data_IF_528691457332
#
_entry.id   IF_528691457332
#
_cell.length_a   1.000
_cell.length_b   1.000
_cell.length_c   1.000
_cell.angle_alpha   90.00
_cell.angle_beta   90.00
_cell.angle_gamma   90.00
#
_symmetry.space_group_name_H-M   'P 1'
#
loop_
_entity.id
_entity.type
_entity.pdbx_description
1 polymer ?
#
# COMPACT_ATOMS: atom_id res chain seq x y z
N UNK A 1 14.92 22.93 8.56
CA UNK A 1 13.67 22.34 8.97
C UNK A 1 14.63 21.15 9.85
N UNK A 2 13.35 19.73 10.22
CA UNK A 2 13.87 18.78 10.65
C UNK A 2 12.89 17.96 10.30
N UNK A 3 12.92 17.25 9.20
CA UNK A 3 11.43 16.21 8.87
C UNK A 3 11.77 14.57 9.84
N UNK A 4 10.70 14.40 10.23
CA UNK A 4 10.79 13.22 11.03
C UNK A 4 10.34 11.69 10.28
N UNK A 5 9.22 11.56 9.52
CA UNK A 5 8.54 10.95 9.09
C UNK A 5 7.51 11.12 8.40
N UNK A 6 7.18 10.40 7.22
CA UNK A 6 6.20 10.35 6.21
C UNK A 6 4.71 9.95 7.34
N UNK A 7 3.74 11.16 7.22
CA UNK A 7 2.58 10.50 8.02
C UNK A 7 1.42 10.03 7.38
N UNK A 8 1.33 10.42 5.93
CA UNK A 8 0.53 10.05 4.95
C UNK A 8 0.65 10.28 3.74
N UNK A 9 0.03 9.43 2.73
CA UNK A 9 0.47 10.31 1.29
C UNK A 9 -1.09 9.58 0.78
N UNK A 10 -1.24 10.18 -0.30
CA UNK A 10 -1.97 10.34 -1.51
C UNK A 10 -2.49 9.12 -2.57
N UNK A 11 -3.20 8.05 -2.36
CA UNK A 11 -3.04 7.45 -3.94
C UNK A 11 -4.40 7.54 -4.66
N UNK A 12 -4.22 8.25 -5.58
CA UNK A 12 -5.14 8.65 -7.28
C UNK A 12 -5.52 6.88 -7.80
N UNK A 13 -6.87 6.71 -7.26
CA UNK A 13 -7.28 5.02 -7.95
C UNK A 13 -8.50 5.32 -8.93
N UNK A 14 -8.37 4.23 -10.22
CA UNK A 14 -9.20 3.93 -10.81
C UNK A 14 -10.76 4.27 -10.46
N UNK A 15 -10.68 3.27 -9.21
CA UNK A 15 -12.32 3.22 -8.70
C UNK A 15 -11.78 2.49 -7.13
N UNK A 16 -12.46 3.53 -6.35
CA UNK A 16 -12.09 3.76 -4.96
C UNK A 16 -12.74 2.45 -4.39
N UNK A 17 -13.66 2.02 -4.69
CA UNK A 17 -14.62 0.69 -3.82
C UNK A 17 -13.86 -0.27 -4.29
N UNK A 18 -13.19 -0.46 -5.32
CA UNK A 18 -12.41 -1.72 -5.84
C UNK A 18 -11.05 -1.52 -5.34
N UNK A 19 -10.43 -1.07 -4.98
CA UNK A 19 -9.17 -0.04 -4.03
C UNK A 19 -9.38 -0.58 -2.61
N UNK A 20 -10.61 -0.07 -1.79
CA UNK A 20 -11.12 -0.30 -0.64
C UNK A 20 -11.50 -2.15 -0.67
N UNK A 21 -11.90 -2.35 -1.15
CA UNK A 21 -12.02 -3.83 -1.01
C UNK A 21 -10.63 -4.99 -1.21
N UNK A 22 -9.46 -4.68 -1.99
CA UNK A 22 -8.50 -4.90 -2.40
C UNK A 22 -7.82 -4.76 -0.91
N UNK A 23 -7.38 -3.92 -0.61
CA UNK A 23 -6.51 -3.13 0.86
C UNK A 23 -6.74 -3.87 1.61
N UNK A 24 -8.57 -3.79 2.45
CA UNK A 24 -9.35 -4.63 3.83
C UNK A 24 -9.32 -6.20 3.62
N UNK A 25 -9.64 -6.26 2.54
CA UNK A 25 -9.45 -7.78 2.29
C UNK A 25 -7.96 -8.62 2.05
N UNK A 26 -7.48 -8.13 1.61
CA UNK A 26 -5.65 -8.48 0.88
C UNK A 26 -4.88 -8.09 2.19
N UNK A 27 -4.55 -7.21 2.41
CA UNK A 27 -3.42 -6.58 3.59
C UNK A 27 -4.34 -6.40 4.82
N UNK A 28 -5.42 -6.63 4.75
CA UNK A 28 -5.88 -6.08 6.39
C UNK A 28 -5.88 -5.15 7.14
N UNK A 29 -5.96 -3.86 6.06
CA UNK A 29 -6.09 -2.14 5.85
C UNK A 29 -7.17 -1.86 6.82
N UNK A 30 -7.84 -1.19 7.92
CA UNK A 30 -8.70 -0.11 8.00
C UNK A 30 -9.35 1.12 6.78
N UNK A 31 -10.56 0.66 6.78
CA UNK A 31 -11.47 2.00 6.15
C UNK A 31 -11.78 2.64 7.00
N UNK A 32 -11.47 4.03 6.76
CA UNK A 32 -12.30 5.28 7.75
C UNK A 32 -12.79 6.23 6.62
N UNK A 33 -13.62 6.64 7.03
CA UNK A 33 -14.07 8.49 6.59
C UNK A 33 -14.10 8.91 7.25
N UNK A 34 -13.44 10.35 6.44
CA UNK A 34 -13.47 11.79 7.23
C UNK A 34 -13.75 12.99 6.15
N UNK A 35 -13.81 14.12 6.67
CA UNK A 35 -13.97 15.26 6.55
C UNK A 35 -15.60 14.97 5.53
N UNK A 36 -15.72 15.21 4.34
CA UNK A 36 -16.84 15.37 3.64
C UNK A 36 -16.85 14.42 3.06
N UNK A 37 -16.94 12.73 3.60
CA UNK A 37 -16.93 11.77 3.05
C UNK A 37 -16.07 11.80 1.87
N UNK A 38 -14.71 12.07 2.72
CA UNK A 38 -13.50 11.24 2.00
C UNK A 38 -12.67 10.09 2.37
N UNK A 39 -12.21 8.74 2.29
CA UNK A 39 -11.61 7.92 2.68
C UNK A 39 -10.33 7.52 2.65
N UNK A 40 -9.96 6.99 3.57
CA UNK A 40 -8.61 6.78 3.96
C UNK A 40 -8.87 5.12 4.47
N UNK A 41 -6.97 4.10 3.90
CA UNK A 41 -7.36 3.34 4.58
C UNK A 41 -6.01 3.56 5.55
N UNK A 42 -6.07 2.94 7.06
CA UNK A 42 -5.16 2.56 7.86
C UNK A 42 -4.50 1.63 8.17
N UNK A 43 -3.22 1.48 9.02
CA UNK A 43 -2.50 0.42 8.96
C UNK A 43 -1.02 1.26 9.97
N UNK A 44 -1.28 -0.12 11.12
CA UNK A 44 -0.21 0.92 11.95
C UNK A 44 -0.46 2.09 12.41
N UNK A 45 0.26 3.44 12.12
CA UNK A 45 -0.14 4.55 12.71
C UNK A 45 -0.03 5.47 11.38
N UNK A 46 0.10 4.31 10.33
CA UNK A 46 -0.13 5.38 9.01
C UNK A 46 -1.27 5.70 8.24
N UNK A 47 -1.56 6.09 7.23
CA UNK A 47 -2.71 6.20 6.61
C UNK A 47 -2.19 6.15 4.75
N UNK A 48 -3.43 5.95 4.08
CA UNK A 48 -2.98 6.00 2.97
C UNK A 48 -4.56 6.80 2.40
N UNK A 49 -4.53 8.37 1.92
CA UNK A 49 -5.56 9.02 1.78
C UNK A 49 -6.21 8.28 0.26
N UNK A 50 -7.29 8.50 -0.23
CA UNK A 50 -7.60 8.17 -1.83
C UNK A 50 -8.68 9.13 -2.25
N UNK A 51 -8.04 9.10 -3.38
CA UNK A 51 -8.57 10.40 -4.47
C UNK A 51 -9.44 9.31 -5.64
N UNK A 52 -10.39 9.68 -5.99
CA UNK A 52 -10.80 9.24 -7.01
C UNK A 52 -10.60 9.79 -8.50
N UNK A 53 -9.87 8.93 -9.39
CA UNK A 53 -9.63 9.88 -11.00
C UNK A 53 -10.61 10.58 -11.21
N UNK A 54 -10.10 11.34 -11.54
CA UNK A 54 -11.04 12.84 -11.90
C UNK A 54 -11.80 13.12 -11.06
N UNK A 55 -11.77 13.03 -10.21
CA UNK A 55 -12.53 13.35 -8.72
C UNK A 55 -11.32 13.79 -8.02
N UNK A 56 -10.54 14.46 -7.90
CA UNK A 56 -9.56 14.58 -6.36
C UNK A 56 -9.94 15.75 -5.96
N UNK A 57 -9.27 15.78 -4.53
CA UNK A 57 -9.90 17.01 -3.73
C UNK A 57 -8.45 17.71 -3.82
N UNK A 58 -8.81 19.14 -3.81
CA UNK A 58 -7.72 19.86 -4.07
C UNK A 58 -7.19 20.62 -2.27
N UNK A 59 -5.51 20.51 -2.20
CA UNK A 59 -4.80 20.97 -3.06
C UNK A 59 -4.58 19.17 -3.43
N UNK A 60 -4.18 19.03 -4.49
CA UNK A 60 -3.40 17.32 -5.16
C UNK A 60 -2.38 18.00 -6.01
N UNK A 61 -1.64 16.59 -6.08
CA UNK A 61 -0.26 16.13 -7.04
C UNK A 61 -1.19 17.05 -8.36
N UNK A 62 0.52 17.43 -9.10
CA UNK A 62 -0.01 18.45 -10.48
C UNK A 62 0.06 17.27 -11.50
N UNK A 63 0.03 15.97 -11.31
CA UNK A 63 -0.21 15.06 -12.48
C UNK A 63 -0.59 13.83 -11.57
N UNK A 64 -2.00 13.39 -10.83
CA UNK A 64 -2.05 12.70 -10.30
C UNK A 64 -2.54 11.42 -11.27
N UNK A 65 -2.06 9.86 -10.75
CA UNK A 65 -1.98 9.30 -12.05
C UNK A 65 -2.43 7.85 -11.26
N UNK A 66 -3.25 7.14 -11.61
CA UNK A 66 -3.92 5.96 -10.98
C UNK A 66 -2.58 4.73 -11.75
N UNK A 67 -1.64 3.65 -10.64
CA UNK A 67 -0.93 3.12 -11.18
C UNK A 67 0.29 2.95 -10.87
N UNK A 68 0.72 4.29 -10.86
CA UNK A 68 2.32 4.90 -10.95
C UNK A 68 2.90 4.95 -9.49
N UNK A 69 2.01 4.18 -8.52
CA UNK A 69 2.74 4.27 -6.86
C UNK A 69 3.54 2.26 -6.93
N UNK A 70 4.68 2.67 -6.50
CA UNK A 70 5.87 1.79 -5.84
C UNK A 70 5.97 1.64 -4.69
N UNK A 71 5.31 1.15 -3.47
CA UNK A 71 4.82 0.91 -1.77
C UNK A 71 5.31 0.03 -1.15
N UNK A 72 6.74 -0.04 -0.54
CA UNK A 72 7.19 -0.79 0.32
C UNK A 72 6.32 -0.83 1.69
N UNK A 73 5.88 -2.23 2.23
CA UNK A 73 4.89 -1.98 3.86
C UNK A 73 5.84 -3.02 4.47
N UNK A 74 6.12 -2.73 5.41
CA UNK A 74 6.51 -3.97 6.51
C UNK A 74 5.69 -4.39 7.23
N UNK A 75 5.34 -6.02 7.38
CA UNK A 75 4.63 -6.99 8.19
C UNK A 75 5.61 -7.12 9.26
N UNK A 76 4.67 -7.08 10.21
CA UNK A 76 4.87 -7.89 11.35
C UNK A 76 4.91 -9.90 11.02
N UNK A 77 4.28 -10.30 10.55
CA UNK A 77 3.94 -11.12 9.66
C UNK A 77 5.10 -11.51 8.90
N UNK A 78 5.58 -12.79 9.44
CA UNK A 78 6.69 -13.92 8.83
C UNK A 78 6.51 -13.92 7.50
N UNK A 79 7.74 -13.36 6.22
CA UNK A 79 7.23 -13.23 5.27
C UNK A 79 6.82 -14.27 4.53
N UNK A 80 7.01 -15.69 4.73
CA UNK A 80 6.35 -16.90 4.73
C UNK A 80 5.31 -17.45 4.33
N UNK A 81 4.49 -16.82 5.36
CA UNK A 81 3.27 -16.49 5.94
C UNK A 81 2.43 -15.69 4.80
N UNK A 82 3.41 -14.17 4.62
CA UNK A 82 2.61 -13.38 3.84
C UNK A 82 2.30 -13.98 2.60
N UNK A 83 3.67 -14.68 2.24
CA UNK A 83 3.40 -15.29 0.44
C UNK A 83 2.69 -16.48 0.91
N UNK A 84 2.48 -17.53 1.85
CA UNK A 84 1.47 -18.21 1.85
C UNK A 84 -0.04 -17.95 1.58
N UNK A 85 -0.04 -16.26 2.75
CA UNK A 85 -2.01 -15.56 2.49
C UNK A 85 -1.88 -15.21 1.47
N UNK A 86 -0.94 -14.23 1.04
CA UNK A 86 -1.42 -13.92 -0.88
C UNK A 86 -1.93 -14.82 -1.96
N UNK A 87 -1.36 -16.50 -1.93
CA UNK A 87 -1.34 -17.43 -3.02
C UNK A 87 -2.77 -17.72 -2.34
N UNK A 88 -3.40 -17.88 -1.01
CA UNK A 88 -4.38 -18.86 -0.51
C UNK A 88 -5.72 -17.91 -1.25
N UNK A 89 -4.89 -16.39 -1.25
CA UNK A 89 -6.20 -15.25 -1.62
C UNK A 89 -6.10 -15.28 -2.81
N UNK A 90 -5.31 -16.12 -3.61
CA UNK A 90 -5.21 -15.96 -5.22
C UNK A 90 -5.27 -14.86 -6.32
N UNK A 91 -3.56 -14.18 -5.18
CA UNK A 91 -2.77 -13.25 -5.54
C UNK A 91 -1.73 -14.05 -6.45
N UNK A 92 -1.58 -13.36 -7.58
CA UNK A 92 -0.29 -13.30 -8.22
C UNK A 92 0.71 -12.67 -7.92
N UNK A 93 1.86 -13.52 -7.49
CA UNK A 93 3.50 -13.06 -7.14
C UNK A 93 4.27 -12.54 -8.16
N UNK A 94 4.49 -11.55 -8.36
CA UNK A 94 5.62 -10.92 -9.26
C UNK A 94 7.37 -11.74 -8.78
N UNK A 95 7.54 -11.60 -7.78
CA UNK A 95 8.87 -12.00 -7.49
C UNK A 95 8.77 -12.05 -5.83
N UNK A 96 9.43 -13.02 -5.71
CA UNK A 96 9.88 -13.09 -3.96
C UNK A 96 9.53 -14.90 -3.10
N UNK A 97 10.16 -14.72 -2.71
CA UNK A 97 10.91 -14.31 -1.42
C UNK A 97 12.18 -13.92 -2.02
N UNK A 98 12.99 -12.56 -2.53
CA UNK A 98 13.93 -11.86 -2.48
C UNK A 98 14.66 -11.35 -1.90
N UNK A 99 16.00 -10.93 -1.31
CA UNK A 99 16.62 -9.98 -0.63
C UNK A 99 16.77 -8.84 -1.76
N UNK A 100 16.41 -7.92 -0.18
CA UNK A 100 16.54 -6.31 -0.63
C UNK A 100 17.09 -5.58 -0.03
N UNK A 101 17.43 -4.20 0.10
CA UNK A 101 17.76 -3.01 1.02
C UNK A 101 16.54 -2.17 1.25
N UNK A 102 16.33 -1.96 2.56
CA UNK A 102 15.23 -1.44 2.98
C UNK A 102 16.00 -0.09 3.64
N UNK A 103 15.47 1.08 3.89
CA UNK A 103 15.61 2.24 4.60
C UNK A 103 16.38 1.87 6.38
N UNK A 104 16.39 1.11 6.99
CA UNK A 104 17.22 0.57 7.83
C UNK A 104 18.01 -0.01 7.82
N UNK A 105 18.02 -1.13 6.58
CA UNK A 105 19.01 -2.56 6.71
C UNK A 105 18.00 -3.47 5.55
N UNK A 106 18.87 -5.00 5.92
CA UNK A 106 18.35 -5.52 4.82
C UNK A 106 16.93 -6.27 5.05
N UNK A 107 16.20 -6.50 4.20
CA UNK A 107 15.01 -7.14 4.53
C UNK A 107 14.58 -8.23 3.17
N UNK A 108 13.48 -8.74 3.64
CA UNK A 108 12.98 -10.31 2.83
C UNK A 108 11.91 -9.77 1.94
N UNK A 109 11.72 -10.12 0.92
CA UNK A 109 10.07 -9.59 -0.14
C UNK A 109 9.63 -10.18 -0.60
N UNK A 110 8.17 -9.93 -0.82
CA UNK A 110 7.65 -10.65 -2.07
C UNK A 110 6.85 -9.47 -2.46
N UNK A 111 6.43 -9.52 -3.80
CA UNK A 111 6.12 -8.49 -4.83
C UNK A 111 4.78 -8.65 -5.33
N UNK A 112 3.93 -7.87 -5.46
CA UNK A 112 2.34 -8.58 -5.91
C UNK A 112 2.02 -6.92 -6.90
N UNK A 113 1.20 -7.08 -7.19
CA UNK A 113 -0.11 -5.93 -7.80
C UNK A 113 -1.30 -5.65 -7.25
N UNK A 114 -1.49 -4.07 -7.57
CA UNK A 114 -2.76 -3.82 -6.48
C UNK A 114 -3.96 -3.68 -7.92
N UNK A 115 -5.34 -3.02 -7.40
CA UNK A 115 -5.97 -3.27 -8.75
C UNK A 115 -5.62 -2.15 -9.64
N UNK A 116 -5.12 -1.19 -9.35
CA UNK A 116 -4.44 0.15 -10.21
C UNK A 116 -3.22 -0.61 -10.98
N UNK A 117 -2.38 -1.79 -10.65
CA UNK A 117 -1.45 -1.65 -11.40
C UNK A 117 -0.14 -1.24 -10.42
N UNK A 118 -0.24 -0.88 -9.14
CA UNK A 118 1.01 -0.13 -8.36
C UNK A 118 1.87 -1.61 -7.79
N UNK A 119 3.19 -1.15 -7.81
CA UNK A 119 3.67 -2.43 -7.67
C UNK A 119 3.45 -2.25 -6.01
N UNK A 120 3.02 -3.41 -5.08
CA UNK A 120 3.49 -3.40 -3.71
C UNK A 120 4.69 -4.85 -3.27
N UNK A 121 5.33 -4.25 -2.47
CA UNK A 121 6.06 -4.88 -1.83
C UNK A 121 5.72 -5.18 -0.31
N UNK A 122 6.20 -6.37 -0.02
CA UNK A 122 5.91 -6.43 1.93
C UNK A 122 7.18 -7.51 2.17
N UNK A 123 7.75 -6.61 3.27
CA UNK A 123 9.01 -7.24 3.32
C UNK A 123 8.89 -7.35 5.17
N UNK A 124 9.70 -8.02 5.56
CA UNK A 124 10.40 -8.16 7.10
C UNK A 124 11.93 -7.21 6.64
N UNK A 125 12.32 -7.16 8.10
CA UNK A 125 13.74 -6.96 7.99
C UNK A 125 14.17 -8.20 8.83
N UNK A 126 15.57 -8.00 8.31
CA UNK A 126 16.78 -9.15 8.81
C UNK A 126 17.02 -8.56 10.41
N UNK A 127 16.50 -9.14 11.27
CA UNK A 127 17.04 -8.49 12.66
C UNK A 127 18.21 -8.04 12.68
#
# INVERSE_FOLDING_TARGET
MQIQNIDHIVLTVANIEKTIEFYTRILGFQLVTFGDNRKALTFGNQKINLHQKGHEFEPKAKHPTAGSADLCFISATDIHNVLEELKQKNIEIIEGIVDRTGALGKIKSVYFRDPDQNLIEISNYLS
#
